data_IF_795080982383
#
_entry.id   IF_795080982383
#
_cell.length_a   1.000
_cell.length_b   1.000
_cell.length_c   1.000
_cell.angle_alpha   90.00
_cell.angle_beta   90.00
_cell.angle_gamma   90.00
#
_symmetry.space_group_name_H-M   'P 1'
#
loop_
_entity.id
_entity.type
_entity.pdbx_description
1 polymer ?
#
# COMPACT_ATOMS: atom_id res chain seq x y z
N UNK A 1 -18.43 -40.38 -8.59
CA UNK A 1 -18.15 -41.00 -7.59
C UNK A 1 -16.53 -41.22 -6.80
N UNK A 2 -16.08 -40.88 -5.79
CA UNK A 2 -14.58 -41.09 -5.66
C UNK A 2 -13.43 -40.69 -6.31
N UNK A 3 -12.97 -38.86 -6.04
CA UNK A 3 -11.70 -38.90 -5.49
C UNK A 3 -11.00 -39.99 -5.17
N UNK A 4 -9.62 -39.09 -5.61
CA UNK A 4 -8.21 -39.47 -5.97
C UNK A 4 -7.70 -38.36 -5.37
N UNK A 5 -7.16 -38.54 -3.73
CA UNK A 5 -6.22 -37.88 -3.50
C UNK A 5 -5.15 -38.58 -3.20
N UNK A 6 -4.20 -37.70 -4.08
CA UNK A 6 -2.55 -38.06 -4.10
C UNK A 6 -2.02 -37.95 -2.86
N UNK A 7 -1.43 -38.60 -2.29
CA UNK A 7 -1.10 -38.71 -0.93
C UNK A 7 -0.25 -37.43 -0.55
N UNK A 8 0.35 -36.94 0.58
CA UNK A 8 1.41 -35.79 1.74
C UNK A 8 2.44 -36.58 1.16
N UNK A 9 3.24 -36.20 0.17
CA UNK A 9 4.92 -36.16 0.41
C UNK A 9 5.69 -35.12 0.98
N UNK A 10 5.84 -35.57 2.40
CA UNK A 10 6.37 -35.14 3.42
C UNK A 10 7.70 -34.97 3.37
N UNK A 11 8.22 -33.89 2.63
CA UNK A 11 9.44 -33.57 2.81
C UNK A 11 10.49 -32.52 3.82
N UNK A 12 10.58 -33.21 4.94
CA UNK A 12 11.58 -32.59 6.05
C UNK A 12 12.58 -32.23 5.15
N UNK A 13 13.00 -30.91 4.82
CA UNK A 13 14.08 -30.08 4.93
C UNK A 13 14.69 -29.30 6.15
N UNK A 14 15.52 -30.12 7.01
CA UNK A 14 15.91 -29.41 7.96
C UNK A 14 16.92 -28.63 7.79
N UNK A 15 16.71 -26.78 7.12
CA UNK A 15 17.58 -26.30 7.30
C UNK A 15 18.20 -25.69 8.49
N UNK A 16 19.21 -26.03 9.50
CA UNK A 16 19.71 -25.31 10.22
C UNK A 16 20.20 -23.80 9.75
N UNK A 17 19.89 -22.86 10.13
CA UNK A 17 20.66 -21.68 10.02
C UNK A 17 20.83 -20.83 11.59
N UNK A 18 22.74 -21.29 11.26
CA UNK A 18 23.68 -20.67 12.70
C UNK A 18 23.63 -19.38 12.27
N UNK A 19 22.99 -18.29 12.82
CA UNK A 19 23.29 -17.14 13.10
C UNK A 19 24.24 -16.69 13.91
N UNK A 20 25.51 -16.49 13.64
CA UNK A 20 26.46 -16.14 14.83
C UNK A 20 26.00 -14.40 15.08
N UNK A 21 26.05 -14.24 16.25
CA UNK A 21 25.43 -13.12 16.89
C UNK A 21 26.40 -12.01 17.16
N UNK A 22 27.32 -11.24 16.53
CA UNK A 22 28.08 -10.46 16.72
C UNK A 22 27.82 -9.57 18.12
N UNK A 23 27.73 -9.61 19.24
CA UNK A 23 27.17 -8.99 20.15
C UNK A 23 27.82 -7.66 20.22
N UNK A 24 27.77 -6.26 20.05
CA UNK A 24 28.36 -5.04 20.52
C UNK A 24 27.54 -4.50 21.44
N UNK A 25 28.08 -4.28 22.65
CA UNK A 25 27.25 -3.68 23.63
C UNK A 25 27.52 -2.17 23.97
N UNK A 26 26.89 -1.22 23.48
CA UNK A 26 27.24 0.33 24.37
C UNK A 26 26.26 0.71 25.28
N UNK A 27 26.62 0.42 26.76
CA UNK A 27 26.35 1.13 27.71
C UNK A 27 25.76 2.79 28.05
N UNK A 28 24.73 2.58 28.80
CA UNK A 28 24.32 3.99 29.00
C UNK A 28 25.18 5.16 29.66
N UNK A 29 24.59 6.24 29.90
CA UNK A 29 24.83 7.16 30.85
C UNK A 29 24.38 8.25 31.08
N UNK A 30 23.60 9.14 31.68
CA UNK A 30 21.93 8.99 32.25
C UNK A 30 22.49 11.16 32.17
N UNK A 31 21.14 11.54 32.03
CA UNK A 31 20.88 13.18 32.75
C UNK A 31 20.46 14.12 31.77
N UNK A 32 19.13 14.26 31.81
CA UNK A 32 18.26 15.80 31.80
C UNK A 32 17.13 15.58 31.89
N UNK A 33 17.34 16.60 33.17
CA UNK A 33 15.54 17.15 33.79
C UNK A 33 15.94 18.54 33.51
N UNK A 34 14.88 19.02 32.78
CA UNK A 34 14.24 20.45 33.02
C UNK A 34 13.48 20.80 31.79
N UNK A 35 12.03 21.92 32.01
CA UNK A 35 10.74 21.38 31.91
C UNK A 35 10.38 22.71 30.57
N UNK A 36 8.84 22.12 30.22
CA UNK A 36 7.78 23.06 29.85
C UNK A 36 8.05 23.99 29.10
N UNK A 37 6.96 23.77 27.81
CA UNK A 37 6.28 25.09 27.11
C UNK A 37 6.49 24.34 25.56
N UNK A 38 5.30 24.50 25.30
CA UNK A 38 4.83 24.69 24.11
C UNK A 38 4.07 23.62 22.82
N UNK A 39 2.75 23.02 23.37
CA UNK A 39 2.37 22.23 22.57
C UNK A 39 0.68 23.55 22.17
N UNK A 40 0.67 23.79 20.69
CA UNK A 40 -0.54 22.96 20.56
C UNK A 40 -0.12 22.22 18.84
N UNK A 41 -0.18 21.08 18.63
CA UNK A 41 -1.15 20.44 18.65
C UNK A 41 -2.47 20.33 17.74
N UNK A 42 -1.87 20.41 16.32
CA UNK A 42 -2.33 20.47 14.98
C UNK A 42 -2.51 19.44 14.62
N UNK A 43 -3.68 18.61 14.47
CA UNK A 43 -4.24 17.74 13.30
C UNK A 43 -2.91 17.44 12.40
N UNK A 44 -2.51 16.45 12.37
CA UNK A 44 -1.79 15.59 11.15
C UNK A 44 -2.63 14.23 11.03
N UNK A 45 -3.85 14.93 10.45
CA UNK A 45 -4.72 13.48 9.63
C UNK A 45 -3.72 12.76 8.92
N UNK A 46 -3.61 11.15 9.30
CA UNK A 46 -3.44 10.06 7.93
C UNK A 46 -3.82 10.66 6.69
N UNK A 47 -2.97 11.83 5.90
CA UNK A 47 -3.76 11.63 4.28
C UNK A 47 -3.08 13.15 4.33
N UNK A 48 -1.82 13.37 3.81
CA UNK A 48 -0.53 14.17 3.29
C UNK A 48 -0.75 13.98 1.55
N UNK A 49 -0.85 15.06 1.03
CA UNK A 49 -0.85 14.65 -0.75
C UNK A 49 0.38 13.84 -1.93
N UNK A 50 1.12 13.07 -0.60
CA UNK A 50 1.94 12.28 -1.07
C UNK A 50 1.77 10.55 -1.28
N UNK A 51 0.32 10.77 -0.35
CA UNK A 51 -0.01 9.42 0.01
C UNK A 51 -0.19 8.36 -1.03
N UNK A 52 -0.62 8.68 -2.24
CA UNK A 52 -1.22 7.76 -3.46
C UNK A 52 -0.68 7.32 -4.24
N UNK A 53 1.31 7.16 -3.85
CA UNK A 53 2.62 6.48 -5.24
C UNK A 53 2.53 6.08 -4.09
N UNK A 54 3.28 6.18 -2.97
CA UNK A 54 3.74 4.61 -2.14
C UNK A 54 3.03 3.51 -2.02
N UNK A 55 2.15 2.78 -2.76
CA UNK A 55 0.84 1.72 -2.68
C UNK A 55 2.10 0.48 -3.32
N UNK A 56 3.44 0.45 -3.80
CA UNK A 56 3.91 0.15 -4.68
C UNK A 56 4.36 -1.15 -3.80
N UNK A 57 3.95 -1.50 -2.69
CA UNK A 57 4.23 -2.87 -1.90
C UNK A 57 3.23 -3.81 -1.53
N UNK A 58 2.30 -3.45 -2.38
CA UNK A 58 1.49 -4.61 -2.46
C UNK A 58 0.91 -5.87 -3.46
N UNK A 59 2.26 -5.15 -4.15
CA UNK A 59 2.09 -6.60 -5.43
C UNK A 59 3.40 -7.55 -5.23
N UNK A 60 4.82 -7.31 -4.34
CA UNK A 60 5.55 -8.48 -4.16
C UNK A 60 5.39 -9.18 -3.43
N UNK A 61 6.49 -10.31 -3.38
CA UNK A 61 5.63 -11.26 -2.65
C UNK A 61 6.09 -11.14 -1.34
N UNK A 62 6.99 -10.65 -0.16
CA UNK A 62 6.81 -10.46 0.61
C UNK A 62 6.06 -9.61 1.43
N UNK A 63 4.95 -8.65 0.56
CA UNK A 63 4.02 -8.05 1.03
C UNK A 63 2.49 -9.13 1.26
N UNK A 64 2.78 -9.88 0.16
CA UNK A 64 1.75 -10.95 0.08
C UNK A 64 1.96 -11.41 1.54
N UNK A 65 2.95 -12.21 2.02
CA UNK A 65 3.51 -13.06 2.99
C UNK A 65 2.88 -12.20 4.08
N UNK A 66 2.37 -11.11 4.45
CA UNK A 66 2.22 -10.32 5.54
C UNK A 66 0.29 -10.45 5.66
N UNK A 67 -0.14 -11.25 4.81
CA UNK A 67 -1.51 -11.41 4.95
C UNK A 67 -2.05 -12.85 5.77
N UNK A 68 -2.72 -12.68 6.57
CA UNK A 68 -3.19 -14.10 7.38
C UNK A 68 -3.30 -15.51 6.47
N UNK A 69 -4.51 -14.88 5.63
CA UNK A 69 -5.05 -15.74 4.54
C UNK A 69 -4.21 -16.24 3.78
N UNK A 70 -3.45 -15.30 3.15
CA UNK A 70 -1.91 -15.72 2.43
C UNK A 70 -1.30 -16.63 3.32
N UNK A 71 -0.72 -16.26 4.04
CA UNK A 71 -0.23 -17.06 5.22
C UNK A 71 -1.01 -18.71 5.14
N UNK A 72 -2.27 -19.26 5.26
CA UNK A 72 -2.95 -20.00 6.02
C UNK A 72 -3.40 -20.70 4.04
N UNK A 73 -2.93 -20.13 3.19
CA UNK A 73 -3.03 -20.54 1.65
C UNK A 73 -2.22 -21.74 1.43
N UNK A 74 -0.77 -21.15 2.34
CA UNK A 74 0.55 -21.51 1.28
C UNK A 74 0.82 -22.84 3.09
N UNK A 75 -0.32 -22.64 3.96
CA UNK A 75 0.39 -23.70 4.92
C UNK A 75 1.24 -23.30 5.86
N UNK A 76 1.57 -21.97 5.73
CA UNK A 76 3.39 -22.17 6.41
C UNK A 76 3.28 -22.20 7.89
N UNK A 77 4.56 -23.40 8.04
CA UNK A 77 4.67 -23.17 9.67
C UNK A 77 5.54 -22.11 10.36
N UNK A 78 5.61 -22.54 12.16
CA UNK A 78 5.73 -21.64 12.18
C UNK A 78 7.28 -20.73 12.31
N UNK A 79 7.38 -21.79 12.19
CA UNK A 79 9.31 -21.63 11.89
C UNK A 79 9.53 -20.85 10.36
N UNK A 80 8.54 -21.84 9.70
CA UNK A 80 8.88 -20.24 8.33
C UNK A 80 8.26 -18.75 8.25
N UNK A 81 6.74 -18.46 9.40
CA UNK A 81 6.20 -17.46 9.68
C UNK A 81 7.76 -16.59 10.52
N UNK A 82 8.10 -17.39 11.67
CA UNK A 82 9.29 -16.70 11.97
C UNK A 82 10.85 -15.93 11.34
N UNK A 83 10.39 -17.33 10.42
CA UNK A 83 12.41 -16.61 9.67
C UNK A 83 11.20 -15.78 8.30
N UNK A 84 10.62 -15.46 7.74
CA UNK A 84 9.71 -14.46 6.92
C UNK A 84 9.60 -13.02 7.79
N UNK A 85 9.49 -13.31 9.22
CA UNK A 85 9.67 -11.87 10.01
C UNK A 85 10.97 -11.54 9.77
N UNK A 86 11.86 -11.89 9.84
CA UNK A 86 13.35 -11.65 9.86
C UNK A 86 13.32 -11.34 8.57
N UNK A 87 13.35 -12.03 7.72
CA UNK A 87 13.30 -11.31 6.20
C UNK A 87 12.83 -9.87 6.19
N UNK A 88 11.77 -9.62 6.51
CA UNK A 88 10.50 -8.37 6.55
C UNK A 88 11.51 -7.47 7.16
N UNK A 89 12.24 -7.74 8.33
CA UNK A 89 12.89 -6.76 9.28
C UNK A 89 14.05 -6.23 8.76
N UNK A 90 15.00 -7.43 8.09
CA UNK A 90 16.11 -6.80 7.33
C UNK A 90 15.84 -6.21 5.82
N UNK A 91 14.95 -5.72 5.27
CA UNK A 91 14.26 -5.23 4.16
C UNK A 91 14.74 -3.69 4.65
N UNK A 92 15.78 -2.97 3.64
CA UNK A 92 16.24 -1.52 4.06
C UNK A 92 14.76 -0.37 4.13
N UNK A 93 14.74 0.39 5.06
CA UNK A 93 13.87 1.23 4.83
C UNK A 93 14.30 2.34 4.40
N UNK A 94 13.69 2.89 2.93
CA UNK A 94 14.14 3.65 2.26
C UNK A 94 14.09 5.15 3.19
N UNK A 95 15.31 5.75 3.14
CA UNK A 95 15.14 7.45 4.09
C UNK A 95 14.02 8.14 3.33
N UNK A 96 13.60 9.06 3.88
CA UNK A 96 12.59 10.27 3.55
C UNK A 96 13.38 11.14 3.05
N UNK A 97 13.53 11.15 1.20
CA UNK A 97 14.48 12.78 1.14
C UNK A 97 13.98 13.97 1.75
N UNK A 98 15.10 14.98 1.93
CA UNK A 98 15.38 15.98 2.49
C UNK A 98 14.68 16.97 1.42
N UNK A 99 13.93 16.35 -0.05
CA UNK A 99 13.29 18.41 -0.85
C UNK A 99 11.86 17.79 -0.45
N UNK A 100 11.23 18.86 -1.06
CA UNK A 100 10.00 19.04 -1.42
C UNK A 100 9.61 18.67 -2.72
N UNK A 101 8.45 17.62 -2.87
CA UNK A 101 8.23 16.60 -3.75
C UNK A 101 7.20 17.62 -4.76
N UNK A 102 5.93 18.66 -4.21
CA UNK A 102 5.68 19.64 -5.22
C UNK A 102 6.79 21.19 -5.33
N UNK A 103 8.12 21.33 -5.21
CA UNK A 103 8.78 22.61 -5.57
C UNK A 103 9.01 21.33 -7.59
N UNK A 104 8.87 22.29 -7.98
CA UNK A 104 8.89 22.37 -9.61
C UNK A 104 9.69 22.68 -9.95
N UNK A 105 10.55 23.42 -9.57
CA UNK A 105 12.00 24.13 -9.84
C UNK A 105 13.00 23.11 -10.56
N UNK A 106 14.05 23.37 -11.65
CA UNK A 106 14.42 22.48 -12.47
C UNK A 106 15.30 22.03 -11.78
N UNK A 107 15.85 22.46 -10.85
CA UNK A 107 16.97 21.73 -9.31
C UNK A 107 16.42 20.78 -8.67
N UNK A 108 15.59 21.05 -8.53
CA UNK A 108 14.59 20.04 -7.46
C UNK A 108 13.83 18.73 -8.27
N UNK A 109 13.46 19.26 -9.55
CA UNK A 109 12.87 17.99 -10.63
C UNK A 109 14.50 17.24 -10.52
N UNK A 110 15.67 17.62 -10.68
CA UNK A 110 16.84 16.81 -11.07
C UNK A 110 17.22 15.92 -9.92
N UNK A 111 17.07 16.86 -8.67
CA UNK A 111 17.12 15.65 -7.08
C UNK A 111 15.93 14.31 -7.14
N UNK A 112 15.01 15.25 -7.69
CA UNK A 112 14.10 13.91 -7.75
C UNK A 112 13.73 13.01 -8.39
N UNK A 113 14.35 13.65 -9.87
CA UNK A 113 14.99 12.05 -10.33
C UNK A 113 15.90 10.98 -10.32
N UNK A 114 17.04 11.97 -9.56
CA UNK A 114 17.91 11.11 -9.10
C UNK A 114 17.81 10.51 -8.08
N UNK A 115 17.06 10.43 -7.23
CA UNK A 115 16.42 9.80 -6.03
C UNK A 115 15.94 8.95 -6.70
N UNK A 116 14.56 8.57 -6.99
CA UNK A 116 13.80 7.64 -8.29
C UNK A 116 14.35 6.97 -8.72
N UNK A 117 15.87 6.86 -9.49
CA UNK A 117 16.47 6.49 -9.92
C UNK A 117 17.23 5.43 -8.72
N UNK A 118 17.70 6.20 -7.64
CA UNK A 118 18.08 5.57 -6.38
C UNK A 118 17.45 4.66 -6.11
N UNK A 119 16.30 5.17 -5.53
CA UNK A 119 14.96 4.38 -5.11
C UNK A 119 14.79 3.00 -6.02
N UNK A 120 15.15 2.91 -7.41
CA UNK A 120 14.70 1.85 -8.27
C UNK A 120 15.59 0.84 -7.88
N UNK A 121 17.04 1.36 -8.02
CA UNK A 121 17.90 0.44 -7.94
C UNK A 121 17.96 -0.34 -6.29
N UNK A 122 17.93 0.25 -5.13
CA UNK A 122 18.06 -0.09 -4.53
C UNK A 122 16.51 -1.17 -3.70
N UNK A 123 15.43 -1.35 -4.91
CA UNK A 123 14.49 -1.83 -4.65
C UNK A 123 14.68 -3.17 -5.62
N UNK A 124 15.37 -3.01 -6.78
CA UNK A 124 15.82 -4.03 -7.50
C UNK A 124 16.64 -4.91 -6.89
N UNK A 125 17.53 -4.62 -6.06
CA UNK A 125 18.58 -5.38 -5.30
C UNK A 125 17.97 -6.01 -3.75
N UNK A 126 16.82 -5.32 -3.62
CA UNK A 126 16.33 -5.60 -2.16
C UNK A 126 15.62 -7.14 -2.70
N UNK A 127 14.31 -6.86 -3.62
CA UNK A 127 13.70 -7.84 -4.24
C UNK A 127 14.50 -9.04 -4.92
N UNK A 128 15.53 -8.74 -5.32
CA UNK A 128 16.78 -9.81 -5.59
C UNK A 128 17.00 -10.82 -4.46
N UNK A 129 17.28 -10.37 -3.17
CA UNK A 129 17.96 -10.79 -2.14
C UNK A 129 16.84 -11.71 -1.45
N UNK A 130 15.21 -10.78 -1.38
CA UNK A 130 14.37 -11.26 -0.76
C UNK A 130 13.68 -12.31 -1.06
N UNK A 131 13.59 -12.67 -2.81
CA UNK A 131 13.34 -13.07 -3.45
C UNK A 131 14.41 -14.89 -3.07
N UNK A 132 15.72 -14.29 -3.39
CA UNK A 132 16.86 -15.45 -2.65
C UNK A 132 15.87 -16.29 -1.14
N UNK A 133 16.21 -15.12 -0.31
CA UNK A 133 15.91 -16.11 1.01
C UNK A 133 14.39 -16.32 1.18
N UNK A 134 13.00 -15.87 0.75
CA UNK A 134 11.70 -16.39 0.03
C UNK A 134 12.44 -18.43 0.06
N UNK A 135 13.45 -18.36 -1.15
CA UNK A 135 13.70 -20.18 -1.79
C UNK A 135 14.10 -20.68 -0.95
N UNK A 136 14.65 -19.76 -0.24
CA UNK A 136 15.27 -20.74 1.11
C UNK A 136 13.86 -21.17 2.19
N UNK A 137 13.63 -20.16 2.56
CA UNK A 137 12.43 -20.54 3.52
C UNK A 137 11.31 -21.09 3.48
N UNK A 138 10.44 -21.24 2.01
CA UNK A 138 9.21 -21.63 1.81
C UNK A 138 9.90 -22.81 0.70
N UNK A 139 9.48 -24.29 0.94
CA UNK A 139 9.23 -25.32 -0.16
C UNK A 139 8.56 -24.75 -1.65
N UNK A 140 9.35 -25.58 -2.39
CA UNK A 140 9.00 -25.16 -4.06
C UNK A 140 7.35 -24.85 -4.24
N UNK A 141 6.49 -25.94 -3.87
CA UNK A 141 5.00 -25.75 -4.00
C UNK A 141 4.29 -24.54 -3.46
N UNK A 142 4.76 -24.49 -2.27
CA UNK A 142 4.62 -23.00 -1.81
C UNK A 142 5.07 -21.15 -2.16
N UNK A 143 6.26 -21.70 -2.85
CA UNK A 143 6.99 -20.47 -3.45
C UNK A 143 6.61 -20.34 -4.91
N UNK A 144 5.78 -21.52 -6.15
CA UNK A 144 5.47 -21.35 -6.98
C UNK A 144 3.66 -20.62 -6.70
N UNK A 145 3.25 -21.22 -5.54
CA UNK A 145 2.24 -20.79 -5.30
C UNK A 145 1.62 -18.95 -5.45
N UNK A 146 3.02 -18.56 -4.19
CA UNK A 146 3.26 -17.55 -3.86
C UNK A 146 3.52 -16.56 -5.19
N UNK A 147 4.07 -17.28 -6.37
CA UNK A 147 4.02 -16.70 -7.80
C UNK A 147 3.27 -16.20 -8.11
N UNK A 148 1.93 -17.55 -7.92
CA UNK A 148 0.95 -17.01 -8.69
C UNK A 148 -0.33 -16.08 -7.48
N UNK A 149 0.28 -16.12 -6.54
CA UNK A 149 -0.69 -15.22 -5.50
C UNK A 149 -0.30 -13.74 -6.35
N UNK A 150 1.07 -13.46 -5.99
CA UNK A 150 2.21 -12.73 -7.08
C UNK A 150 1.19 -11.81 -8.32
N UNK A 151 1.01 -12.48 -9.07
CA UNK A 151 0.21 -12.18 -10.55
C UNK A 151 -0.77 -11.93 -10.38
N UNK A 152 -1.81 -12.54 -9.61
CA UNK A 152 -3.15 -12.34 -9.18
C UNK A 152 -3.48 -10.80 -8.83
N UNK A 153 -2.52 -11.03 -7.48
CA UNK A 153 -2.93 -9.90 -6.71
C UNK A 153 -2.40 -8.60 -7.13
N UNK A 154 -1.71 -8.42 -8.20
CA UNK A 154 -1.22 -7.18 -9.13
C UNK A 154 -2.34 -7.24 -10.69
N UNK A 155 -2.82 -8.34 -10.82
CA UNK A 155 -3.78 -8.14 -12.12
C UNK A 155 -2.67 -7.91 -13.11
N UNK A 156 -3.17 -7.04 -14.01
CA UNK A 156 -2.41 -6.48 -15.34
C UNK A 156 -0.97 -6.08 -14.85
N UNK A 157 -1.00 -5.18 -14.21
CA UNK A 157 0.33 -4.71 -13.61
C UNK A 157 1.40 -5.54 -13.56
N UNK A 158 0.89 -6.80 -13.06
CA UNK A 158 2.09 -7.96 -13.24
C UNK A 158 2.79 -7.97 -14.72
N UNK A 159 2.24 -7.25 -15.71
CA UNK A 159 2.88 -7.21 -17.16
C UNK A 159 4.35 -6.53 -16.73
N UNK A 160 4.59 -5.32 -15.75
CA UNK A 160 5.35 -4.66 -15.14
C UNK A 160 6.47 -4.65 -14.24
N UNK A 161 6.01 -6.48 -13.82
CA UNK A 161 6.79 -7.08 -13.00
C UNK A 161 8.11 -7.43 -13.82
N UNK A 162 9.59 -7.32 -12.85
CA UNK A 162 10.29 -7.96 -13.67
C UNK A 162 10.29 -9.53 -13.79
N UNK A 163 10.21 -10.26 -12.72
CA UNK A 163 10.17 -11.57 -13.19
C UNK A 163 9.35 -11.90 -13.96
N UNK A 164 7.97 -12.07 -13.90
CA UNK A 164 6.65 -12.25 -14.88
C UNK A 164 7.38 -11.73 -16.50
N UNK A 165 8.10 -10.33 -16.48
CA UNK A 165 7.93 -9.93 -17.98
C UNK A 165 9.27 -10.74 -18.68
N UNK A 166 10.40 -11.26 -17.86
CA UNK A 166 11.61 -12.34 -17.96
C UNK A 166 10.97 -13.22 -18.47
N UNK A 167 9.71 -13.99 -17.70
CA UNK A 167 9.50 -15.59 -17.81
C UNK A 167 8.45 -15.46 -19.47
N UNK A 168 8.00 -14.54 -18.73
CA UNK A 168 7.11 -14.28 -20.66
C UNK A 168 7.79 -13.54 -21.84
N UNK A 169 9.50 -13.37 -21.45
CA UNK A 169 10.11 -12.96 -22.67
C UNK A 169 9.89 -11.80 -23.32
N UNK A 170 9.09 -10.66 -22.79
CA UNK A 170 8.91 -9.64 -23.11
C UNK A 170 9.74 -8.94 -23.61
N UNK A 171 9.92 -8.38 -24.93
CA UNK A 171 10.88 -7.58 -25.54
C UNK A 171 10.91 -6.07 -25.16
N UNK A 172 11.86 -5.82 -25.52
CA UNK A 172 12.43 -3.85 -24.84
C UNK A 172 10.88 -3.34 -25.57
N UNK A 173 10.78 -3.52 -27.05
CA UNK A 173 10.03 -2.64 -27.11
C UNK A 173 8.25 -2.99 -26.62
N UNK A 174 7.80 -4.42 -26.46
CA UNK A 174 6.87 -4.71 -25.52
C UNK A 174 6.55 -3.80 -24.06
N UNK A 175 8.01 -4.18 -23.54
CA UNK A 175 8.10 -3.05 -22.54
C UNK A 175 7.88 -1.62 -21.68
N UNK A 176 8.52 -1.15 -23.45
CA UNK A 176 7.98 0.17 -23.68
C UNK A 176 6.69 0.06 -24.02
N UNK A 177 5.98 -0.40 -24.87
CA UNK A 177 4.49 -0.40 -25.00
C UNK A 177 3.78 -0.50 -23.68
N UNK A 178 4.21 -1.22 -23.22
CA UNK A 178 3.07 -1.30 -21.24
C UNK A 178 3.53 -0.18 -20.84
N UNK A 179 4.29 0.43 -21.19
CA UNK A 179 5.03 1.56 -19.72
C UNK A 179 4.20 2.37 -20.93
N UNK A 180 3.97 3.04 -21.89
CA UNK A 180 3.12 3.93 -22.55
C UNK A 180 1.82 3.79 -22.41
N UNK A 181 1.08 2.55 -22.85
CA UNK A 181 0.01 2.14 -22.09
C UNK A 181 -0.51 2.65 -20.69
N UNK A 182 0.33 2.12 -19.82
CA UNK A 182 -0.16 2.49 -18.21
C UNK A 182 -0.23 4.12 -18.50
N UNK A 183 0.61 4.98 -18.50
CA UNK A 183 1.19 6.10 -18.73
C UNK A 183 -0.14 6.92 -18.96
N UNK A 184 -0.70 6.48 -20.35
CA UNK A 184 -1.81 6.95 -21.34
C UNK A 184 -3.27 7.32 -20.65
N UNK A 185 -2.98 5.91 -19.75
CA UNK A 185 -4.13 5.34 -19.17
C UNK A 185 -4.20 5.97 -17.68
N UNK A 186 -3.28 6.49 -17.22
CA UNK A 186 -2.97 7.25 -15.88
C UNK A 186 -3.22 8.87 -16.15
N UNK A 187 -2.90 9.20 -17.45
CA UNK A 187 -3.05 10.98 -17.55
C UNK A 187 -4.52 10.80 -17.86
N UNK A 188 -4.87 9.97 -18.78
CA UNK A 188 -6.74 9.72 -18.54
C UNK A 188 -7.52 10.12 -17.41
N UNK A 189 -6.85 9.15 -16.53
CA UNK A 189 -7.84 9.20 -15.42
C UNK A 189 -7.90 10.01 -14.17
N UNK A 190 -6.97 10.98 -14.33
CA UNK A 190 -6.32 12.33 -13.95
C UNK A 190 -7.13 13.44 -14.26
N UNK A 191 -7.18 13.18 -15.71
CA UNK A 191 -7.90 14.08 -16.55
C UNK A 191 -9.69 14.35 -16.31
N UNK A 192 -10.32 13.01 -16.15
CA UNK A 192 -11.88 12.27 -15.93
C UNK A 192 -11.97 12.69 -14.16
N UNK A 193 -10.71 12.41 -13.48
CA UNK A 193 -11.10 12.68 -11.72
C UNK A 193 -10.93 14.20 -11.54
N UNK A 194 -9.84 15.36 -12.23
CA UNK A 194 -10.27 16.58 -12.26
C UNK A 194 -11.59 16.95 -12.30
N UNK A 195 -12.30 16.14 -13.53
CA UNK A 195 -13.70 16.55 -13.75
C UNK A 195 -14.72 16.65 -12.72
N UNK A 196 -14.31 14.87 -12.65
CA UNK A 196 -15.79 14.59 -11.39
C UNK A 196 -15.49 15.60 -10.10
N UNK A 197 -14.50 15.83 -9.53
CA UNK A 197 -14.04 16.47 -8.71
C UNK A 197 -14.45 17.98 -8.67
N UNK A 198 -14.75 18.73 -10.12
CA UNK A 198 -15.21 19.68 -10.19
C UNK A 198 -16.74 19.71 -10.58
N UNK A 199 -16.95 19.09 -10.48
CA UNK A 199 -18.87 18.71 -10.82
C UNK A 199 -19.19 18.14 -9.43
N UNK A 200 -18.34 17.60 -8.47
CA UNK A 200 -18.99 17.41 -7.46
C UNK A 200 -19.54 16.11 -6.67
N UNK A 201 -20.02 15.24 -8.45
CA UNK A 201 -20.34 13.75 -8.45
C UNK A 201 -19.47 12.50 -7.67
N UNK A 202 -19.37 12.47 -6.74
CA UNK A 202 -18.63 11.43 -5.78
C UNK A 202 -18.80 9.87 -6.18
N UNK A 203 -20.13 9.77 -6.54
CA UNK A 203 -21.19 8.70 -6.48
C UNK A 203 -20.50 7.68 -8.09
N UNK A 204 -19.77 8.69 -9.08
CA UNK A 204 -19.37 8.25 -10.60
C UNK A 204 -17.86 7.82 -10.20
N UNK A 205 -16.64 8.22 -9.29
CA UNK A 205 -15.80 7.90 -8.76
C UNK A 205 -15.59 6.31 -9.17
N UNK A 206 -16.56 5.27 -8.48
CA UNK A 206 -16.49 4.26 -8.53
C UNK A 206 -16.63 3.73 -9.84
N UNK A 207 -17.49 4.22 -10.37
CA UNK A 207 -17.36 3.30 -12.09
C UNK A 207 -16.11 3.69 -12.88
N UNK A 208 -15.60 4.82 -12.51
CA UNK A 208 -14.82 5.05 -13.40
C UNK A 208 -13.35 4.90 -13.11
N UNK A 209 -12.67 4.33 -11.67
CA UNK A 209 -12.10 3.48 -11.35
C UNK A 209 -12.30 1.93 -12.40
N UNK A 210 -13.55 1.62 -11.80
CA UNK A 210 -14.23 0.05 -12.80
C UNK A 210 -13.45 0.15 -13.81
N UNK A 211 -14.03 1.25 -14.48
CA UNK A 211 -14.12 1.81 -16.16
C UNK A 211 -12.47 1.46 -16.53
N UNK A 212 -11.57 2.48 -15.99
CA UNK A 212 -10.33 2.54 -16.25
C UNK A 212 -9.47 0.93 -16.06
N UNK A 213 -9.74 0.76 -14.78
CA UNK A 213 -9.22 -0.64 -15.11
C UNK A 213 -9.31 -1.40 -16.20
N UNK A 214 -10.59 -1.81 -16.54
CA UNK A 214 -10.85 -2.33 -18.03
C UNK A 214 -9.99 -1.97 -19.03
N UNK A 215 -10.23 -0.70 -19.40
CA UNK A 215 -9.26 0.34 -20.52
C UNK A 215 -7.75 -0.24 -20.23
N UNK A 216 -7.03 -0.64 -19.06
CA UNK A 216 -5.87 -0.61 -18.79
C UNK A 216 -5.66 -2.08 -19.34
N UNK A 217 -6.61 -2.76 -18.58
CA UNK A 217 -6.40 -4.26 -19.12
C UNK A 217 -6.26 -4.49 -20.08
N UNK A 218 -7.16 -4.07 -20.88
CA UNK A 218 -7.06 -4.10 -23.01
C UNK A 218 -6.18 -3.29 -23.45
N UNK A 219 -5.48 -2.41 -22.81
CA UNK A 219 -4.24 -1.81 -23.41
C UNK A 219 -3.43 -2.85 -23.42
N UNK A 220 -2.62 -2.42 -22.22
CA UNK A 220 -1.84 -4.27 -21.65
C UNK A 220 -1.74 -5.01 -22.50
N UNK A 221 -2.78 -5.91 -22.58
CA UNK A 221 -3.42 -7.21 -23.24
C UNK A 221 -2.66 -7.12 -24.28
N UNK A 222 -2.97 -5.65 -25.19
CA UNK A 222 -3.09 -6.08 -26.73
C UNK A 222 -1.78 -5.54 -27.12
N UNK A 223 -0.53 -5.54 -26.61
CA UNK A 223 0.82 -5.32 -26.65
C UNK A 223 0.93 -7.18 -26.90
N UNK A 224 0.37 -7.72 -26.11
CA UNK A 224 1.16 -9.40 -25.98
C UNK A 224 0.56 -9.91 -26.72
N UNK A 225 1.16 -11.30 -27.64
CA UNK A 225 1.42 -12.19 -28.81
C UNK A 225 0.28 -13.09 -28.11
N UNK A 226 -0.43 -13.92 -28.60
CA UNK A 226 -1.41 -14.82 -28.54
C UNK A 226 -0.61 -15.86 -27.71
N UNK A 227 0.11 -16.06 -27.99
CA UNK A 227 0.88 -17.28 -26.39
C UNK A 227 1.64 -16.66 -25.30
N UNK A 228 1.77 -15.42 -25.58
CA UNK A 228 2.44 -14.56 -24.15
C UNK A 228 0.80 -14.16 -23.33
N UNK A 229 -0.30 -14.15 -23.79
CA UNK A 229 -1.76 -13.92 -23.14
C UNK A 229 -2.16 -15.14 -22.44
N UNK A 230 -1.65 -16.43 -23.12
CA UNK A 230 -1.74 -17.57 -22.46
C UNK A 230 -0.75 -17.97 -21.38
N UNK A 231 -0.01 -17.76 -21.64
CA UNK A 231 1.19 -17.94 -20.66
C UNK A 231 0.62 -17.48 -19.46
N UNK A 232 0.41 -15.73 -19.60
CA UNK A 232 0.06 -15.12 -18.56
C UNK A 232 -1.20 -15.54 -17.45
N UNK A 233 -2.23 -16.05 -18.47
CA UNK A 233 -3.48 -16.58 -17.76
C UNK A 233 -2.86 -17.55 -17.11
N UNK A 234 -2.33 -18.59 -17.34
CA UNK A 234 -1.55 -20.04 -16.65
C UNK A 234 -0.99 -19.29 -15.40
N UNK A 235 0.16 -18.52 -15.34
CA UNK A 235 0.73 -18.06 -14.64
C UNK A 235 -0.03 -17.16 -13.34
N UNK A 236 -1.48 -17.12 -13.41
CA UNK A 236 -2.54 -16.71 -12.11
C UNK A 236 -2.76 -18.15 -11.55
N UNK A 237 -2.80 -19.54 -12.06
CA UNK A 237 -3.03 -20.29 -11.22
C UNK A 237 -4.35 -20.37 -10.93
N UNK A 238 -4.67 -21.41 -9.89
CA UNK A 238 -5.81 -21.37 -9.11
C UNK A 238 -6.40 -20.44 -8.18
N UNK A 239 -7.73 -19.41 -8.74
CA UNK A 239 -8.35 -18.31 -8.46
C UNK A 239 -8.02 -18.53 -6.83
N UNK A 240 -7.45 -17.11 -6.39
CA UNK A 240 -7.83 -16.86 -4.64
C UNK A 240 -8.12 -15.52 -4.20
N UNK A 241 -9.32 -15.51 -3.46
CA UNK A 241 -10.06 -14.33 -2.98
C UNK A 241 -9.10 -13.86 -1.66
N UNK A 242 -8.40 -12.64 -2.17
CA UNK A 242 -7.86 -12.35 -1.47
C UNK A 242 -8.67 -11.63 -0.42
N UNK A 243 -8.27 -10.88 0.66
CA UNK A 243 -8.79 -10.05 1.78
C UNK A 243 -8.93 -8.59 0.78
N UNK A 244 -10.19 -8.05 1.52
CA UNK A 244 -10.90 -6.51 1.06
C UNK A 244 -9.36 -5.90 1.62
N UNK A 245 -8.55 -5.64 1.18
CA UNK A 245 -7.38 -4.80 1.66
C UNK A 245 -8.67 -3.54 2.08
N UNK A 246 -8.51 -3.47 2.92
CA UNK A 246 -9.49 -2.30 3.62
C UNK A 246 -9.74 -0.99 2.53
N UNK A 247 -11.05 -1.28 2.06
CA UNK A 247 -11.55 -0.44 1.18
C UNK A 247 -11.71 1.05 2.07
N UNK A 248 -10.64 1.42 2.44
CA UNK A 248 -10.08 2.80 2.55
C UNK A 248 -10.24 3.90 1.90
N UNK A 249 -11.26 3.83 0.70
CA UNK A 249 -12.63 4.48 1.45
C UNK A 249 -12.21 6.31 1.36
N UNK A 250 -12.03 6.15 0.07
CA UNK A 250 -12.63 7.91 -0.26
C UNK A 250 -14.17 7.52 -0.35
N UNK A 251 -14.41 7.97 1.48
CA UNK A 251 -15.75 7.25 1.70
C UNK A 251 -15.98 7.01 3.25
N UNK A 252 -16.53 7.98 4.05
CA UNK A 252 -17.15 7.48 5.19
C UNK A 252 -17.01 6.73 5.87
N UNK A 253 -16.99 6.31 7.58
CA UNK A 253 -17.49 6.52 8.71
C UNK A 253 -18.22 4.83 8.55
N UNK A 254 -16.71 4.01 9.36
CA UNK A 254 -17.69 2.71 9.54
C UNK A 254 -18.53 2.88 10.72
N UNK A 255 -19.27 1.45 10.62
CA UNK A 255 -20.37 1.94 12.00
C UNK A 255 -19.49 1.34 13.25
N UNK A 256 -20.31 1.78 14.31
CA UNK A 256 -20.39 1.47 15.64
C UNK A 256 -19.56 1.30 16.46
N UNK A 257 -18.97 2.61 17.26
CA UNK A 257 -17.65 2.57 18.22
C UNK A 257 -19.11 3.04 19.44
N UNK A 258 -18.87 2.08 20.42
CA UNK A 258 -19.88 2.03 21.77
C UNK A 258 -19.87 3.63 22.41
N UNK A 259 -20.95 4.21 22.55
CA UNK A 259 -21.42 4.91 23.99
C UNK A 259 -20.39 6.22 24.24
N UNK A 260 -20.22 7.17 24.38
CA UNK A 260 -19.61 8.38 24.66
C UNK A 260 -20.95 8.67 25.50
N UNK A 261 -20.32 8.86 26.62
CA UNK A 261 -21.30 9.43 27.83
C UNK A 261 -21.82 11.06 27.91
N UNK A 262 -23.03 11.54 27.42
CA UNK A 262 -23.91 12.53 27.97
C UNK A 262 -23.41 14.21 28.03
N UNK A 263 -23.91 14.49 26.99
CA UNK A 263 -24.19 15.91 26.94
C UNK A 263 -25.25 16.57 27.19
N UNK A 264 -25.68 17.31 28.29
CA UNK A 264 -27.36 17.43 28.17
C UNK A 264 -27.60 18.76 27.14
N UNK A 265 -28.80 18.27 26.94
CA UNK A 265 -29.76 19.14 26.15
C UNK A 265 -30.12 20.47 26.42
N UNK A 266 -29.89 21.42 25.08
CA UNK A 266 -30.85 22.59 25.26
C UNK A 266 -31.85 22.37 23.95
N UNK A 267 -32.94 22.69 24.17
CA UNK A 267 -34.09 22.57 23.15
C UNK A 267 -33.87 24.17 22.53
N UNK A 268 -34.66 24.16 21.59
CA UNK A 268 -34.55 25.45 20.48
C UNK A 268 -35.37 26.35 21.10
N UNK A 269 -35.84 27.23 19.52
CA UNK A 269 -37.24 28.47 19.64
C UNK A 269 -36.50 29.95 20.31
N UNK A 270 -36.28 30.68 19.98
CA UNK A 270 -37.11 31.25 18.61
C UNK A 270 -38.10 32.76 19.39
N UNK A 271 -37.67 33.78 18.63
CA UNK A 271 -38.04 35.33 18.39
C UNK A 271 -38.26 36.32 19.15
N UNK A 272 -38.26 37.19 18.65
CA UNK A 272 -39.06 38.64 19.16
C UNK A 272 -39.41 39.46 20.21
N UNK A 273 -38.06 40.82 20.46
CA UNK A 273 -39.65 41.61 21.38
C UNK A 273 -38.78 41.75 23.08
N UNK A 274 -38.24 43.49 22.90
CA UNK A 274 -38.92 44.71 22.34
C UNK A 274 -39.79 45.23 24.19
N UNK A 275 -39.19 46.14 24.67
CA UNK A 275 -39.60 46.78 25.44
C UNK A 275 -38.65 47.54 26.67
N UNK A 276 -38.19 48.35 26.82
CA UNK A 276 -38.58 49.54 28.14
C UNK A 276 -38.04 49.64 29.24
N UNK A 277 -38.15 50.91 30.13
CA UNK A 277 -38.21 51.48 31.14
C UNK A 277 -36.91 50.55 32.37
N UNK A 278 -36.16 51.29 32.32
CA UNK A 278 -36.13 52.90 33.16
C UNK A 278 -35.72 53.13 34.53
N UNK A 279 -34.50 54.48 35.11
CA UNK A 279 -34.08 54.64 36.21
C UNK A 279 -33.14 53.48 36.69
N UNK A 280 -31.99 54.00 37.83
CA UNK A 280 -31.41 55.21 38.18
C UNK A 280 -30.10 55.79 38.65
N UNK A 281 -29.47 56.36 37.90
CA UNK A 281 -27.78 56.34 38.92
C UNK A 281 -27.88 56.85 40.31
N UNK A 282 -27.29 56.53 41.78
CA UNK A 282 -26.51 57.99 42.06
C UNK A 282 -24.74 56.99 41.57
N UNK A 283 -23.86 57.70 41.54
CA UNK A 283 -23.12 58.86 42.41
C UNK A 283 -22.63 58.26 43.06
N UNK A 284 -20.84 58.65 43.12
CA UNK A 284 -19.80 58.71 43.51
C UNK A 284 -19.69 58.32 45.48
N UNK A 285 -18.84 58.18 46.37
CA UNK A 285 -18.21 57.93 47.04
C UNK A 285 -16.83 57.76 46.61
N UNK A 286 -16.25 58.52 47.93
CA UNK A 286 -14.56 59.31 48.12
C UNK A 286 -13.50 58.45 47.11
#
# INVERSE_FOLDING_TARGET
MKISRTPLVLVFAAAMAMVAGDVMAQRGGPGRGRPGGGRPGGFGGPGGPGGFGMRGGGGSLIGLLRMEEVQEELELMPDQKEALTKVAEEMPRPERPDFDFRDQSEENREKIQAWMEDMRKQREEAEEKVNAQLEEVLLPPQMDRLKELSVQSQGIGALMNDRVAKELNLTAAQKEDLQNAGEETRAKMREKMQELFQSGDRDKIRELFESNQKEVEKAMMAVLTPDQKKEFEEMKGEPFDFPERGRGGFGGRGPGGPGGPGGPGGRGRGGRGGGDRGAERPAAEE
#
